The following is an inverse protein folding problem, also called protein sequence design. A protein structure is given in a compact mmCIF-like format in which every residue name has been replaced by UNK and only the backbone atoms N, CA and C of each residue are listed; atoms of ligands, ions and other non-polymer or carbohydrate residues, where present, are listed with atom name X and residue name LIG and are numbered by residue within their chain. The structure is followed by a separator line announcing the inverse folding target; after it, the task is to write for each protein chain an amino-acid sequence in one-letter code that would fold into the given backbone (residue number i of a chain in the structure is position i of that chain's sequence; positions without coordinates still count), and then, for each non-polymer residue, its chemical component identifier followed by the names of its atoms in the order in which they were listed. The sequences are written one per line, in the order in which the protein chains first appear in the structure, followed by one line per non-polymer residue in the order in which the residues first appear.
data_IF_748652486883
#
_entry.id   IF_748652486883
#
_cell.length_a   1.000
_cell.length_b   1.000
_cell.length_c   1.000
_cell.angle_alpha   90.00
_cell.angle_beta   90.00
_cell.angle_gamma   90.00
#
_symmetry.space_group_name_H-M   'P 1'
#
loop_
_entity.id
_entity.type
_entity.pdbx_description
1 polymer ?
#
# COMPACT_ATOMS: atom_id res chain seq x y z
N UNK A 1 -21.96 -20.60 -27.67
CA UNK A 1 -22.20 -19.06 -27.17
C UNK A 1 -21.27 -18.44 -25.77
N UNK A 2 -20.56 -18.25 -25.92
CA UNK A 2 -19.79 -17.06 -25.00
C UNK A 2 -20.71 -16.30 -24.07
N UNK A 3 -21.37 -16.84 -22.78
CA UNK A 3 -22.16 -15.89 -22.23
C UNK A 3 -21.06 -14.55 -21.98
N UNK A 4 -21.15 -13.52 -22.15
CA UNK A 4 -20.95 -12.47 -21.44
C UNK A 4 -21.49 -12.11 -20.38
N UNK A 5 -21.27 -11.88 -19.15
CA UNK A 5 -21.63 -11.63 -17.84
C UNK A 5 -22.47 -10.32 -18.13
N UNK A 6 -23.20 -10.62 -19.01
CA UNK A 6 -23.39 -8.88 -19.94
C UNK A 6 -24.12 -8.16 -18.75
N UNK A 7 -23.76 -6.64 -18.43
CA UNK A 7 -24.70 -5.99 -17.49
C UNK A 7 -26.15 -5.95 -18.24
N UNK A 8 -27.26 -5.89 -17.49
CA UNK A 8 -28.66 -5.71 -17.69
C UNK A 8 -28.44 -4.36 -16.90
N UNK A 9 -28.59 -3.60 -17.92
CA UNK A 9 -28.98 -2.10 -17.68
C UNK A 9 -30.53 -1.98 -17.69
N UNK A 10 -31.65 -2.63 -17.80
CA UNK A 10 -32.57 -2.42 -17.79
C UNK A 10 -33.48 -1.75 -18.72
N UNK A 11 -32.51 -1.18 -19.90
CA UNK A 11 -32.76 -0.16 -21.11
C UNK A 11 -32.76 0.95 -20.36
N UNK A 12 -31.75 1.36 -19.40
CA UNK A 12 -31.21 3.10 -19.07
C UNK A 12 -30.12 2.99 -18.92
N UNK A 13 -29.36 3.26 -19.97
CA UNK A 13 -27.65 3.42 -19.97
C UNK A 13 -28.00 4.43 -19.63
N UNK A 14 -27.21 4.81 -18.26
CA UNK A 14 -26.25 6.03 -17.69
C UNK A 14 -24.92 5.46 -17.62
N UNK A 15 -24.22 6.69 -17.52
CA UNK A 15 -22.86 6.97 -16.83
C UNK A 15 -21.82 5.29 -16.51
N UNK A 16 -22.63 5.06 -15.29
CA UNK A 16 -21.79 3.95 -14.87
C UNK A 16 -22.14 2.61 -15.09
N UNK A 17 -23.57 2.61 -16.05
CA UNK A 17 -23.52 1.06 -17.12
C UNK A 17 -22.74 1.46 -18.42
N UNK A 18 -22.20 2.33 -18.60
CA UNK A 18 -21.49 2.23 -20.03
C UNK A 18 -20.10 2.15 -19.53
N UNK A 19 -19.44 2.43 -18.52
CA UNK A 19 -18.34 2.44 -17.76
C UNK A 19 -18.24 1.35 -17.92
N UNK A 20 -19.32 0.31 -16.99
CA UNK A 20 -19.22 -1.07 -16.83
C UNK A 20 -19.09 -1.92 -17.89
N UNK A 21 -19.86 -1.89 -19.18
CA UNK A 21 -19.91 -2.23 -20.37
C UNK A 21 -18.41 -2.28 -20.84
N UNK A 22 -17.63 -1.06 -20.90
CA UNK A 22 -16.24 -0.68 -21.34
C UNK A 22 -15.54 -1.58 -20.37
N UNK A 23 -15.56 -1.52 -19.19
CA UNK A 23 -14.86 -2.62 -18.23
C UNK A 23 -14.87 -3.94 -18.96
N UNK A 24 -16.00 -4.52 -19.05
CA UNK A 24 -16.36 -5.97 -19.07
C UNK A 24 -15.95 -6.07 -20.73
N UNK A 25 -16.32 -5.02 -21.83
CA UNK A 25 -15.13 -5.59 -22.86
C UNK A 25 -13.62 -5.73 -23.18
N UNK A 26 -13.15 -5.16 -22.04
CA UNK A 26 -11.83 -4.86 -21.64
C UNK A 26 -11.18 -6.60 -21.50
N UNK A 27 -11.89 -6.76 -20.31
CA UNK A 27 -11.53 -7.80 -19.26
C UNK A 27 -12.05 -9.16 -20.60
N UNK A 28 -12.94 -9.21 -21.00
CA UNK A 28 -13.52 -10.43 -21.27
C UNK A 28 -12.24 -10.79 -22.95
N UNK A 29 -11.68 -10.14 -23.28
CA UNK A 29 -10.78 -10.44 -23.99
C UNK A 29 -9.32 -11.47 -23.31
N UNK A 30 -9.23 -10.75 -22.63
CA UNK A 30 -8.29 -11.55 -21.72
C UNK A 30 -8.69 -12.69 -20.97
N UNK A 31 -10.12 -12.98 -20.66
CA UNK A 31 -10.46 -14.26 -19.46
C UNK A 31 -10.90 -15.22 -20.82
N UNK A 32 -11.52 -15.00 -22.51
CA UNK A 32 -11.78 -15.69 -23.07
C UNK A 32 -10.44 -16.87 -23.57
N UNK A 33 -9.09 -16.37 -23.95
CA UNK A 33 -8.03 -17.37 -23.75
C UNK A 33 -7.68 -17.82 -22.71
N UNK A 34 -8.93 -18.25 -21.86
CA UNK A 34 -8.85 -19.10 -20.66
C UNK A 34 -10.03 -19.74 -19.95
N UNK A 35 -10.92 -20.19 -20.95
CA UNK A 35 -12.88 -20.33 -21.05
C UNK A 35 -12.74 -22.24 -21.36
N UNK A 36 -11.56 -22.96 -20.94
CA UNK A 36 -11.78 -23.96 -21.42
C UNK A 36 -10.99 -24.77 -20.26
N UNK A 37 -11.48 -26.44 -20.03
CA UNK A 37 -11.39 -27.35 -18.96
C UNK A 37 -9.78 -27.26 -18.25
N UNK A 38 -8.93 -27.04 -19.62
CA UNK A 38 -7.56 -27.02 -18.75
C UNK A 38 -7.16 -25.80 -18.19
N UNK A 39 -8.19 -24.87 -18.01
CA UNK A 39 -7.19 -23.05 -18.07
C UNK A 39 -6.74 -22.95 -16.49
N UNK A 40 -7.42 -23.38 -15.64
CA UNK A 40 -6.90 -23.62 -14.03
C UNK A 40 -5.31 -24.43 -13.71
N UNK A 41 -4.28 -25.08 -14.76
CA UNK A 41 -3.70 -25.61 -14.49
C UNK A 41 -2.60 -25.34 -15.48
N UNK A 42 -3.10 -23.83 -16.18
CA UNK A 42 -1.41 -22.98 -16.60
C UNK A 42 -1.86 -21.69 -16.54
N UNK A 43 -2.16 -21.31 -14.91
CA UNK A 43 -2.67 -19.97 -14.66
C UNK A 43 -1.37 -19.73 -13.32
N UNK A 44 -0.20 -19.20 -13.53
CA UNK A 44 0.43 -19.43 -13.21
C UNK A 44 1.48 -17.81 -12.47
N UNK A 45 1.62 -17.23 -11.69
CA UNK A 45 2.20 -16.26 -11.07
C UNK A 45 3.43 -16.09 -11.34
N UNK A 46 3.72 -14.85 -12.11
CA UNK A 46 5.28 -14.77 -12.58
C UNK A 46 6.06 -13.97 -11.41
N UNK A 47 6.14 -14.61 -10.16
CA UNK A 47 7.11 -14.25 -9.41
C UNK A 47 8.24 -13.96 -9.69
N UNK A 48 9.47 -14.61 -10.52
CA UNK A 48 10.33 -13.90 -10.63
C UNK A 48 10.17 -12.79 -11.29
N UNK A 49 9.51 -12.28 -11.99
CA UNK A 49 9.21 -11.29 -12.70
C UNK A 49 8.51 -9.94 -11.23
N UNK A 50 8.07 -9.97 -10.35
CA UNK A 50 7.31 -9.43 -9.42
C UNK A 50 8.69 -9.54 -8.41
N UNK A 51 9.58 -10.26 -8.10
CA UNK A 51 9.91 -10.16 -6.85
C UNK A 51 11.43 -8.78 -7.65
N UNK A 52 11.83 -8.94 -8.85
CA UNK A 52 12.67 -8.24 -9.49
C UNK A 52 11.75 -6.88 -9.66
N UNK A 53 10.76 -6.43 -10.08
CA UNK A 53 10.18 -5.06 -10.19
C UNK A 53 10.07 -4.68 -8.76
N UNK A 54 9.87 -5.19 -7.79
CA UNK A 54 9.57 -5.14 -6.00
C UNK A 54 11.61 -4.81 -5.72
N UNK A 55 12.22 -5.68 -5.65
CA UNK A 55 13.50 -5.07 -5.13
C UNK A 55 14.20 -3.95 -6.08
N UNK A 56 14.12 -3.79 -7.21
CA UNK A 56 13.87 -2.48 -8.08
C UNK A 56 13.55 -1.18 -7.50
N UNK A 57 12.28 -0.94 -7.35
CA UNK A 57 11.70 -0.96 -6.40
C UNK A 57 12.70 0.23 -5.11
N UNK A 58 12.55 -1.02 -4.45
CA UNK A 58 13.67 -0.54 -2.67
C UNK A 58 14.63 0.41 -3.15
N UNK A 59 15.66 -0.11 -4.99
CA UNK A 59 16.72 1.21 -4.51
C UNK A 59 16.41 2.20 -4.87
N UNK A 60 15.50 3.02 -5.46
CA UNK A 60 14.88 3.68 -6.27
C UNK A 60 14.15 3.87 -7.14
N UNK A 61 13.39 4.93 -7.14
CA UNK A 61 11.76 5.16 -8.03
C UNK A 61 12.39 6.48 -8.99
N UNK A 62 11.96 6.07 -10.21
CA UNK A 62 11.65 7.30 -11.10
C UNK A 62 11.17 8.75 -10.84
N UNK A 63 11.33 9.73 -11.45
CA UNK A 63 10.76 11.04 -11.30
C UNK A 63 9.19 11.29 -11.10
N UNK A 64 8.78 10.02 -11.80
CA UNK A 64 6.76 10.02 -11.90
C UNK A 64 6.35 9.65 -11.03
N UNK A 65 7.04 9.46 -9.93
CA UNK A 65 6.34 8.56 -8.42
C UNK A 65 6.40 10.43 -7.90
N UNK A 66 6.86 11.20 -8.05
CA UNK A 66 6.70 12.63 -7.56
C UNK A 66 5.46 12.66 -6.47
N UNK A 67 3.96 12.55 -7.27
CA UNK A 67 3.11 12.20 -6.35
C UNK A 67 3.23 11.49 -5.29
N UNK A 68 3.98 10.90 -5.15
CA UNK A 68 3.68 9.79 -3.65
C UNK A 68 4.83 10.62 -2.84
N UNK A 69 5.48 11.25 -3.26
CA UNK A 69 6.78 12.19 -2.34
C UNK A 69 6.08 12.16 -0.74
N UNK A 70 4.91 12.34 -0.77
CA UNK A 70 4.53 12.23 1.25
C UNK A 70 3.57 10.67 1.56
N UNK A 71 4.13 9.98 0.61
CA UNK A 71 3.70 8.52 0.99
C UNK A 71 4.58 7.53 0.95
N UNK A 72 6.40 8.33 1.31
CA UNK A 72 7.24 6.93 1.61
C UNK A 72 7.26 5.78 2.06
N UNK A 73 6.52 6.06 3.35
CA UNK A 73 6.19 5.05 4.03
C UNK A 73 5.32 3.85 3.14
N UNK A 74 4.52 4.31 2.95
CA UNK A 74 3.55 3.67 1.95
C UNK A 74 4.18 2.67 1.17
N UNK A 75 4.61 3.14 0.36
CA UNK A 75 6.04 2.72 -0.69
C UNK A 75 6.46 1.25 0.00
N UNK A 76 7.63 1.27 0.99
CA UNK A 76 7.80 0.23 1.73
C UNK A 76 7.07 -0.43 2.34
N UNK A 77 5.96 0.01 3.28
CA UNK A 77 4.65 -1.16 3.50
C UNK A 77 4.53 -2.29 2.02
N UNK A 78 3.98 -1.15 1.52
CA UNK A 78 3.29 -2.16 -0.16
C UNK A 78 4.64 -3.19 -0.69
N UNK A 79 5.94 -2.60 -1.06
CA UNK A 79 6.87 -3.86 -1.49
C UNK A 79 7.33 -5.02 -0.27
N UNK A 80 7.07 -4.54 1.04
CA UNK A 80 7.84 -5.12 1.82
C UNK A 80 7.39 -6.37 2.06
N UNK A 81 5.45 -5.74 2.37
CA UNK A 81 4.49 -7.08 2.02
C UNK A 81 4.33 -7.44 1.36
N UNK A 82 4.59 -7.78 -0.39
CA UNK A 82 4.20 -7.94 -1.57
C UNK A 82 5.46 -8.79 -1.38
N UNK A 83 6.82 -8.42 -0.86
CA UNK A 83 7.97 -9.60 -0.94
C UNK A 83 7.63 -10.49 0.47
N UNK A 84 7.55 -10.38 1.23
CA UNK A 84 6.60 -11.24 2.39
C UNK A 84 5.54 -12.29 1.81
N UNK A 85 4.70 -11.82 1.01
CA UNK A 85 3.71 -12.19 0.41
C UNK A 85 4.16 -13.51 -0.83
N UNK A 86 5.45 -13.22 -1.42
CA UNK A 86 6.12 -13.74 -1.87
C UNK A 86 6.80 -14.62 -1.38
N UNK A 87 7.18 -14.79 -0.35
CA UNK A 87 7.71 -15.82 0.88
C UNK A 87 9.56 -15.24 0.26
N UNK A 88 9.68 -14.07 0.10
CA UNK A 88 11.32 -13.71 0.04
C UNK A 88 12.06 -12.87 1.34
N UNK A 89 12.88 -13.10 1.68
CA UNK A 89 13.39 -12.24 2.85
C UNK A 89 14.07 -11.03 2.35
N UNK A 90 14.14 -10.34 3.10
CA UNK A 90 14.96 -9.38 3.14
C UNK A 90 16.11 -9.37 3.42
N UNK A 91 17.82 -9.21 2.66
CA UNK A 91 18.72 -9.11 3.01
C UNK A 91 18.65 -7.73 3.86
N UNK A 92 20.06 -8.21 4.98
CA UNK A 92 20.61 -7.43 6.40
C UNK A 92 20.82 -5.75 5.39
N UNK A 93 20.94 -5.58 3.95
CA UNK A 93 21.27 -4.42 3.69
C UNK A 93 19.96 -3.29 3.88
N UNK A 94 19.34 -4.28 3.07
CA UNK A 94 17.23 -4.04 2.43
C UNK A 94 16.83 -3.47 3.97
N UNK A 95 16.73 -4.05 5.16
CA UNK A 95 16.60 -4.44 6.32
C UNK A 95 17.15 -3.04 7.06
N UNK A 96 18.22 -2.42 7.02
CA UNK A 96 18.87 -1.29 7.77
C UNK A 96 18.50 0.06 6.64
N UNK A 97 18.75 -0.26 5.70
CA UNK A 97 18.03 1.41 4.88
C UNK A 97 16.63 1.04 4.92
N UNK A 98 15.76 0.03 4.91
CA UNK A 98 14.46 0.21 5.49
C UNK A 98 14.42 1.02 6.78
N UNK A 99 14.38 0.36 7.57
CA UNK A 99 14.99 1.37 9.38
C UNK A 99 15.35 2.72 9.10
N UNK A 100 16.39 3.00 8.88
CA UNK A 100 16.80 3.85 8.16
C UNK A 100 15.94 5.14 7.87
N UNK A 101 15.23 4.75 6.51
CA UNK A 101 14.25 5.63 6.07
C UNK A 101 12.81 5.81 7.07
N UNK A 102 12.63 5.22 7.48
CA UNK A 102 11.30 5.58 8.46
C UNK A 102 11.72 5.85 9.77
N UNK A 103 12.57 5.63 10.29
CA UNK A 103 13.72 6.80 11.43
C UNK A 103 13.46 8.17 10.77
N UNK A 104 13.77 8.57 9.78
CA UNK A 104 14.14 9.71 9.03
C UNK A 104 12.68 10.34 9.05
N UNK A 105 11.61 9.60 8.71
CA UNK A 105 10.02 9.78 8.40
C UNK A 105 9.54 9.68 9.70
N UNK A 106 9.86 9.51 10.96
CA UNK A 106 9.31 9.96 12.52
C UNK A 106 9.47 11.03 12.79
N UNK A 107 8.49 11.44 13.39
CA UNK A 107 8.05 12.90 14.25
C UNK A 107 9.07 13.38 15.51
N UNK A 108 9.62 14.12 15.66
CA UNK A 108 10.03 14.42 16.95
C UNK A 108 8.81 14.45 18.22
N UNK A 109 7.41 14.78 17.83
CA UNK A 109 6.46 14.71 18.78
C UNK A 109 5.64 13.39 18.52
N UNK A 110 6.03 12.26 17.65
CA UNK A 110 5.30 11.17 17.68
C UNK A 110 5.01 10.56 16.49
N UNK A 111 4.87 9.84 15.74
CA UNK A 111 4.07 9.03 14.43
C UNK A 111 4.98 9.14 13.26
N UNK A 112 4.59 8.96 12.10
CA UNK A 112 5.83 9.29 10.99
C UNK A 112 4.79 10.19 9.74
N UNK A 113 5.52 10.81 9.00
CA UNK A 113 4.91 11.59 8.58
C UNK A 113 5.46 10.80 6.71
N UNK A 114 5.24 11.51 5.76
CA UNK A 114 5.32 11.24 4.69
C UNK A 114 6.51 11.13 4.13
N UNK A 115 7.51 11.47 4.50
CA UNK A 115 9.18 11.95 4.30
C UNK A 115 10.00 12.43 5.14
N UNK A 116 11.02 12.55 5.29
CA UNK A 116 11.71 13.01 5.81
C UNK A 116 10.97 14.44 6.14
N UNK A 117 11.14 15.51 7.44
CA UNK A 117 10.83 16.18 8.11
C UNK A 117 9.12 16.91 7.24
N UNK A 118 8.50 16.25 6.82
CA UNK A 118 6.76 15.86 6.89
C UNK A 118 6.70 16.00 8.04
N UNK A 119 5.01 16.27 8.01
CA UNK A 119 4.48 16.26 9.44
C UNK A 119 4.25 14.99 9.78
N UNK A 120 3.78 14.03 10.60
CA UNK A 120 3.42 12.96 11.14
C UNK A 120 2.03 13.36 10.72
N UNK A 121 1.17 11.54 10.39
CA UNK A 121 0.17 11.76 9.24
C UNK A 121 -0.52 10.32 9.88
N UNK A 122 -1.93 9.89 10.25
CA UNK A 122 -2.04 8.43 10.53
C UNK A 122 -2.09 7.22 9.29
N UNK A 123 -2.06 7.68 8.47
CA UNK A 123 -1.89 6.97 7.32
C UNK A 123 -0.32 6.46 7.15
N UNK A 124 0.56 7.27 6.95
CA UNK A 124 1.72 6.91 6.95
C UNK A 124 2.31 6.42 8.41
N UNK A 125 2.02 6.61 9.38
CA UNK A 125 2.35 6.20 10.61
C UNK A 125 2.32 4.94 10.53
N UNK A 126 0.62 4.32 9.86
CA UNK A 126 -0.13 2.89 9.60
C UNK A 126 1.02 2.46 8.87
N UNK A 127 1.87 2.76 7.76
CA UNK A 127 2.42 2.02 6.83
C UNK A 127 3.74 2.00 7.45
N UNK A 128 4.24 2.87 8.17
CA UNK A 128 5.34 3.10 8.70
C UNK A 128 5.72 1.54 9.87
N UNK A 129 4.63 1.74 10.59
CA UNK A 129 4.97 0.38 11.67
C UNK A 129 4.45 -1.10 10.84
N UNK A 130 2.89 -1.03 10.06
CA UNK A 130 3.18 -2.09 9.80
C UNK A 130 4.87 -2.85 8.81
N UNK A 131 5.88 -2.02 7.99
CA UNK A 131 6.59 -1.94 7.58
C UNK A 131 7.48 -2.88 8.96
N UNK A 132 7.87 -1.91 9.78
CA UNK A 132 8.81 -2.73 10.94
C UNK A 132 8.70 -3.77 11.16
N UNK A 133 7.10 -4.15 11.43
CA UNK A 133 6.42 -5.31 11.57
C UNK A 133 6.70 -6.80 10.71
N UNK A 134 6.80 -6.04 9.48
CA UNK A 134 7.22 -7.30 8.69
C UNK A 134 8.62 -7.21 8.22
N UNK A 135 9.60 -6.59 8.47
CA UNK A 135 10.91 -6.73 9.45
C UNK A 135 10.92 -7.54 10.27
N UNK A 136 10.02 -7.09 11.30
CA UNK A 136 9.91 -7.89 12.38
C UNK A 136 11.24 -8.43 13.17
N UNK A 137 12.41 -7.48 13.29
CA UNK A 137 13.52 -7.43 14.13
C UNK A 137 13.76 -6.43 15.40
N UNK A 138 14.54 -6.64 16.05
CA UNK A 138 14.19 -6.05 17.49
C UNK A 138 14.54 -4.21 16.96
N UNK A 139 15.79 -4.57 16.20
CA UNK A 139 15.95 -3.20 15.77
C UNK A 139 14.77 -2.30 15.40
N UNK A 140 14.00 -2.85 14.18
CA UNK A 140 13.03 -2.42 13.76
C UNK A 140 11.65 -2.05 14.69
N UNK A 141 11.75 -2.71 15.79
CA UNK A 141 10.49 -2.47 16.97
C UNK A 141 11.26 -1.37 17.65
N UNK A 142 12.86 -0.98 17.85
CA UNK A 142 12.86 -0.58 19.24
C UNK A 142 13.09 0.93 17.96
N UNK A 143 13.30 0.76 17.09
CA UNK A 143 12.75 2.33 16.35
C UNK A 143 12.38 3.07 16.19
N UNK A 144 10.74 2.43 17.20
CA UNK A 144 9.67 3.68 17.32
C UNK A 144 9.81 4.06 18.40
N UNK A 145 9.48 5.40 18.56
CA UNK A 145 8.86 5.95 20.31
C UNK A 145 7.87 5.49 20.43
N UNK A 146 7.67 4.58 21.06
CA UNK A 146 5.90 4.34 21.35
C UNK A 146 5.15 5.17 22.55
N UNK A 147 6.23 5.94 23.48
CA UNK A 147 5.77 6.86 24.35
C UNK A 147 5.56 8.03 23.50
N UNK A 148 5.96 8.78 22.48
CA UNK A 148 5.80 9.84 21.72
C UNK A 148 4.14 9.32 21.07
N UNK A 149 4.61 7.86 20.33
CA UNK A 149 3.53 7.57 19.16
C UNK A 149 2.67 7.07 20.15
N UNK A 150 1.82 6.89 20.83
CA UNK A 150 0.64 6.92 21.68
C UNK A 150 -0.07 8.65 22.17
N UNK A 151 1.16 9.48 22.65
CA UNK A 151 0.63 10.93 22.62
C UNK A 151 0.57 11.37 21.72
N UNK A 152 0.67 11.18 20.48
CA UNK A 152 0.25 11.91 19.33
C UNK A 152 -0.68 11.03 18.64
N UNK A 153 -1.04 9.87 19.30
CA UNK A 153 -2.02 9.40 18.31
C UNK A 153 -3.53 9.86 19.37
N UNK A 154 -3.20 10.08 20.31
CA UNK A 154 -4.26 10.88 21.63
C UNK A 154 -4.52 12.25 21.45
N UNK A 155 -3.81 12.93 20.85
CA UNK A 155 -3.91 14.53 20.46
C UNK A 155 -4.45 14.74 19.00
N UNK A 156 -5.02 13.26 18.33
CA UNK A 156 -5.67 13.81 17.73
C UNK A 156 -7.05 13.16 17.93
N UNK A 157 -7.27 12.87 18.64
CA UNK A 157 -8.34 12.14 19.46
C UNK A 157 -9.84 13.17 19.78
N UNK A 158 -10.91 12.92 19.03
CA UNK A 158 -11.81 13.92 18.88
C UNK A 158 -12.93 13.69 20.11
N UNK A 159 -13.97 14.72 20.51
CA UNK A 159 -14.88 14.76 21.56
C UNK A 159 -16.03 13.60 20.52
N UNK A 160 -16.09 13.46 19.75
CA UNK A 160 -17.22 12.58 19.02
C UNK A 160 -16.87 11.18 18.97
N UNK A 161 -15.74 10.79 18.97
CA UNK A 161 -15.15 9.56 19.17
C UNK A 161 -14.27 8.85 18.03
N UNK A 162 -14.34 9.75 16.67
CA UNK A 162 -13.15 10.09 15.71
C UNK A 162 -11.66 10.51 16.04
N UNK A 163 -11.23 10.15 15.24
CA UNK A 163 -9.69 10.65 14.95
C UNK A 163 -9.41 12.00 13.33
N UNK A 164 -8.74 12.80 14.08
CA UNK A 164 -8.48 13.38 12.78
C UNK A 164 -6.62 12.59 11.96
N UNK A 165 -6.95 12.74 11.07
CA UNK A 165 -5.78 11.94 10.37
C UNK A 165 -4.21 12.85 10.65
N UNK A 166 -4.41 14.19 10.74
CA UNK A 166 -3.38 14.81 11.29
C UNK A 166 -3.63 15.88 12.20
N UNK A 167 -2.87 16.65 12.85
CA UNK A 167 -2.99 18.35 12.91
C UNK A 167 -3.85 19.05 12.09
N UNK A 168 -4.69 19.16 12.30
CA UNK A 168 -5.40 20.51 11.10
C UNK A 168 -5.98 19.54 10.07
N UNK A 169 -6.22 18.18 10.09
CA UNK A 169 -5.97 17.68 8.81
C UNK A 169 -7.84 17.10 8.87
N UNK A 170 -8.16 16.26 8.11
CA UNK A 170 -9.41 16.01 7.73
C UNK A 170 -10.05 14.63 9.05
N UNK A 171 -11.25 14.19 8.71
CA UNK A 171 -11.97 13.07 9.78
C UNK A 171 -12.31 12.44 8.90
N UNK A 172 -12.06 11.07 8.56
CA UNK A 172 -13.15 10.02 8.46
C UNK A 172 -12.92 8.44 8.83
N UNK A 173 -12.84 7.50 7.84
CA UNK A 173 -12.92 6.01 9.32
C UNK A 173 -11.66 5.55 8.86
N UNK A 174 -10.60 6.00 8.06
CA UNK A 174 -9.48 5.49 7.15
C UNK A 174 -8.34 5.52 8.84
#
# INVERSE_FOLDING_TARGET
MNNRWGINNDGYPTETSKIQVETEDSVFNLLAEWQGPSSNERLTLSRKAHIRFLRTALIGLGRNFVSLDASKPWILFWILQALDLLGEKLTTDEEQRAIDTLSRCQDDAGGFGGGPGQIAHLATTYAAVHALAIIGSFEAFDSIDRAKLYNWILSLKQLNGSFIMHHGGEVDVR
#
